data_IF_639272511009
#
_entry.id   IF_639272511009
#
_cell.length_a   1.000
_cell.length_b   1.000
_cell.length_c   1.000
_cell.angle_alpha   90.00
_cell.angle_beta   90.00
_cell.angle_gamma   90.00
#
_symmetry.space_group_name_H-M   'P 1'
#
loop_
_entity.id
_entity.type
_entity.pdbx_description
1 polymer ?
#
# COMPACT_ATOMS: atom_id res chain seq x y z
N UNK A 1 -24.06 8.86 -1.03
CA UNK A 1 -22.58 9.43 -1.18
C UNK A 1 -22.86 10.89 -0.77
N UNK A 2 -21.81 11.69 -0.06
CA UNK A 2 -22.52 13.23 0.25
C UNK A 2 -22.25 13.65 -0.70
N UNK A 3 -22.17 14.82 -1.02
CA UNK A 3 -22.00 16.01 -2.04
C UNK A 3 -19.91 15.95 -2.15
N UNK A 4 -19.84 16.01 -0.41
CA UNK A 4 -18.37 15.97 -0.47
C UNK A 4 -17.92 14.80 -0.88
N UNK A 5 -18.29 13.60 -0.82
CA UNK A 5 -17.31 12.63 -1.39
C UNK A 5 -18.08 12.22 -2.82
N UNK A 6 -18.77 12.76 -3.59
CA UNK A 6 -19.19 12.90 -5.07
C UNK A 6 -17.83 13.51 -5.51
N UNK A 7 -17.57 14.71 -5.01
CA UNK A 7 -16.85 15.59 -5.56
C UNK A 7 -15.44 14.95 -5.57
N UNK A 8 -15.43 14.65 -4.20
CA UNK A 8 -13.68 13.81 -4.01
C UNK A 8 -13.24 12.65 -4.83
N UNK A 9 -14.59 11.90 -5.35
CA UNK A 9 -14.23 10.88 -6.18
C UNK A 9 -14.36 10.96 -7.72
N UNK A 10 -15.05 11.94 -8.28
CA UNK A 10 -14.80 12.78 -9.27
C UNK A 10 -13.22 13.21 -9.77
N UNK A 11 -12.52 13.86 -8.35
CA UNK A 11 -10.94 14.49 -8.68
C UNK A 11 -9.97 13.00 -8.32
N UNK A 12 -10.53 12.07 -8.12
CA UNK A 12 -9.54 11.07 -8.10
C UNK A 12 -9.65 10.12 -9.13
N UNK A 13 -10.89 9.65 -10.03
CA UNK A 13 -11.35 9.50 -10.98
C UNK A 13 -10.61 10.01 -12.52
N UNK A 14 -10.52 10.98 -12.25
CA UNK A 14 -9.60 12.13 -13.15
C UNK A 14 -8.26 12.24 -13.07
N UNK A 15 -8.04 12.57 -11.86
CA UNK A 15 -6.36 12.02 -11.70
C UNK A 15 -5.59 10.70 -11.66
N UNK A 16 -6.02 10.02 -11.60
CA UNK A 16 -6.05 8.55 -12.14
C UNK A 16 -5.64 8.02 -13.50
N UNK A 17 -6.87 8.56 -13.89
CA UNK A 17 -7.39 8.00 -15.56
C UNK A 17 -7.36 9.03 -16.83
N UNK A 18 -6.95 10.83 -16.07
CA UNK A 18 -6.49 11.87 -16.76
C UNK A 18 -7.78 12.10 -17.56
N UNK A 19 -8.58 11.85 -17.11
CA UNK A 19 -9.94 12.15 -17.61
C UNK A 19 -10.30 13.56 -17.10
N UNK A 20 -10.95 14.46 -17.65
CA UNK A 20 -11.59 15.43 -17.35
C UNK A 20 -13.00 15.33 -16.55
N UNK A 21 -12.97 16.30 -15.54
CA UNK A 21 -13.38 16.45 -14.24
C UNK A 21 -15.01 17.06 -14.89
N UNK A 22 -16.02 16.36 -13.91
CA UNK A 22 -17.08 16.64 -14.35
C UNK A 22 -17.43 18.42 -13.43
N UNK A 23 -17.48 19.33 -14.12
CA UNK A 23 -17.33 21.08 -13.92
C UNK A 23 -18.86 20.52 -13.16
N UNK A 24 -19.72 20.17 -13.56
CA UNK A 24 -21.31 20.54 -12.93
C UNK A 24 -21.54 20.05 -11.13
N UNK A 25 -20.18 19.25 -11.18
CA UNK A 25 -20.32 18.55 -9.35
C UNK A 25 -19.27 20.11 -8.53
N UNK A 26 -19.10 20.80 -8.96
CA UNK A 26 -18.50 22.23 -8.27
C UNK A 26 -18.69 23.96 -8.81
N UNK A 27 -19.17 24.09 -7.37
CA UNK A 27 -20.08 25.67 -7.78
C UNK A 27 -19.28 26.57 -6.05
N UNK A 28 -19.87 27.84 -6.53
CA UNK A 28 -19.38 28.40 -5.26
C UNK A 28 -19.35 28.04 -3.57
N UNK A 29 -20.20 26.73 -3.59
CA UNK A 29 -20.51 26.49 -2.49
C UNK A 29 -19.71 25.13 -2.16
N UNK A 30 -18.72 25.07 -2.67
CA UNK A 30 -17.91 23.86 -2.97
C UNK A 30 -16.73 24.00 -1.58
N UNK A 31 -16.73 23.10 -0.46
CA UNK A 31 -16.07 22.92 0.44
C UNK A 31 -14.63 22.82 0.38
N UNK A 32 -13.36 23.44 -0.94
CA UNK A 32 -12.26 22.96 -1.13
C UNK A 32 -11.26 22.48 0.09
N UNK A 33 -11.45 23.20 1.38
CA UNK A 33 -11.07 23.15 2.47
C UNK A 33 -11.11 21.93 3.20
N UNK A 34 -12.17 21.33 2.81
CA UNK A 34 -12.82 19.75 3.41
C UNK A 34 -12.50 18.50 2.22
N UNK A 35 -12.04 19.00 0.79
CA UNK A 35 -11.74 18.13 -0.11
C UNK A 35 -10.03 18.09 0.25
N UNK A 36 -9.55 18.98 0.43
CA UNK A 36 -7.75 19.07 0.54
C UNK A 36 -7.92 18.39 2.07
N UNK A 37 -8.48 18.47 2.79
CA UNK A 37 -8.15 17.89 4.56
C UNK A 37 -8.73 16.05 3.97
N UNK A 38 -9.85 16.01 2.89
CA UNK A 38 -9.79 14.41 2.77
C UNK A 38 -8.50 13.86 2.25
N UNK A 39 -8.17 14.67 0.86
CA UNK A 39 -7.06 14.07 0.01
C UNK A 39 -5.54 13.62 0.79
N UNK A 40 -5.33 15.09 1.59
CA UNK A 40 -4.54 14.76 3.15
C UNK A 40 -4.87 13.63 3.85
N UNK A 41 -5.93 13.44 4.54
CA UNK A 41 -6.20 12.08 5.37
C UNK A 41 -5.85 10.53 4.36
N UNK A 42 -6.44 10.36 2.81
CA UNK A 42 -6.60 9.41 2.55
C UNK A 42 -4.87 9.30 1.92
N UNK A 43 -4.00 10.37 2.13
CA UNK A 43 -2.74 9.83 1.15
C UNK A 43 -3.26 10.56 -0.19
N UNK A 44 -3.72 11.26 -0.54
CA UNK A 44 -3.86 11.26 -1.80
C UNK A 44 -4.06 12.98 -2.59
N UNK A 45 -3.06 13.18 -2.45
CA UNK A 45 -2.87 15.17 -2.34
C UNK A 45 -2.29 15.03 -4.00
N UNK A 46 -1.85 14.54 -4.63
CA UNK A 46 -1.12 14.69 -5.51
C UNK A 46 -2.32 14.16 -6.63
N UNK A 47 -2.62 12.72 -6.65
CA UNK A 47 -3.65 12.32 -7.07
C UNK A 47 -5.20 13.21 -7.42
N UNK A 48 -5.46 14.18 -6.30
CA UNK A 48 -6.84 14.68 -6.56
C UNK A 48 -6.05 15.99 -6.94
N UNK A 49 -5.05 16.48 -6.78
CA UNK A 49 -4.61 17.86 -6.97
C UNK A 49 -4.49 17.68 -8.53
N UNK A 50 -4.12 16.55 -9.39
CA UNK A 50 -4.33 15.80 -10.60
C UNK A 50 -5.64 16.42 -11.18
N UNK A 51 -6.56 15.69 -10.23
CA UNK A 51 -8.29 15.85 -11.00
C UNK A 51 -8.13 17.24 -10.95
N UNK A 52 -7.78 18.07 -9.64
CA UNK A 52 -8.34 19.76 -9.52
C UNK A 52 -7.42 20.65 -10.97
N UNK A 53 -6.64 19.99 -11.48
CA UNK A 53 -6.42 20.88 -12.64
C UNK A 53 -6.68 20.79 -14.13
N UNK A 54 -7.72 19.82 -14.28
CA UNK A 54 -8.76 18.86 -15.00
C UNK A 54 -9.84 19.93 -15.21
N UNK A 55 -10.04 20.56 -13.93
CA UNK A 55 -11.45 21.65 -13.94
C UNK A 55 -11.32 22.90 -14.77
N UNK A 56 -12.32 22.98 -15.31
CA UNK A 56 -11.50 25.01 -15.57
C UNK A 56 -11.81 25.52 -14.66
N UNK A 57 -11.06 27.38 -15.63
CA UNK A 57 -10.02 27.94 -14.29
C UNK A 57 -11.24 28.82 -13.59
N UNK A 58 -12.66 28.94 -13.65
CA UNK A 58 -14.13 29.40 -13.22
C UNK A 58 -14.50 28.38 -11.79
N UNK A 59 -13.74 26.69 -12.03
CA UNK A 59 -14.02 26.17 -11.07
C UNK A 59 -13.17 25.37 -10.18
N UNK A 60 -11.92 26.29 -9.83
CA UNK A 60 -10.69 25.72 -9.12
C UNK A 60 -10.87 26.08 -7.86
N UNK A 61 -10.13 25.94 -7.39
CA UNK A 61 -10.22 26.26 -5.57
C UNK A 61 -9.87 27.82 -5.58
N UNK A 62 -9.87 28.54 -4.36
CA UNK A 62 -9.76 29.57 -3.76
C UNK A 62 -7.95 29.66 -4.08
N UNK A 63 -7.57 30.88 -5.08
CA UNK A 63 -6.51 31.18 -5.21
C UNK A 63 -5.59 30.70 -4.23
N UNK A 64 -5.72 30.95 -2.93
CA UNK A 64 -4.43 30.83 -2.37
C UNK A 64 -4.24 29.34 -1.56
N UNK A 65 -5.21 28.57 -1.15
CA UNK A 65 -5.58 27.14 -1.16
C UNK A 65 -4.89 26.10 -2.66
N UNK A 66 -5.36 27.11 -3.23
CA UNK A 66 -4.35 26.31 -4.81
C UNK A 66 -3.12 27.08 -4.65
N UNK A 67 -2.45 27.71 -4.50
CA UNK A 67 -0.82 28.01 -4.39
C UNK A 67 -0.56 27.01 -3.18
N UNK A 68 -1.14 26.97 -2.27
CA UNK A 68 -0.96 25.99 -0.88
C UNK A 68 -0.45 24.38 -2.15
N UNK A 69 -1.92 24.13 -2.59
CA UNK A 69 -1.43 22.67 -2.94
C UNK A 69 -0.44 22.31 -3.33
N UNK A 70 -0.36 23.45 -4.91
CA UNK A 70 1.10 23.54 -5.60
C UNK A 70 2.22 23.11 -4.77
N UNK A 71 2.06 24.00 -3.74
CA UNK A 71 3.84 23.67 -2.89
C UNK A 71 3.72 22.55 -2.39
N UNK A 72 2.64 21.79 -1.72
CA UNK A 72 2.93 20.66 -1.11
C UNK A 72 2.91 19.58 -2.02
N UNK A 73 2.62 19.14 -3.48
CA UNK A 73 2.68 18.61 -5.04
C UNK A 73 4.21 18.80 -5.19
N UNK A 74 4.35 19.89 -5.32
CA UNK A 74 6.41 20.13 -6.05
C UNK A 74 7.06 19.57 -4.81
N UNK A 75 7.03 19.44 -3.28
CA UNK A 75 7.72 18.98 -2.51
C UNK A 75 7.71 17.34 -2.63
N UNK A 76 6.42 17.17 -2.50
CA UNK A 76 6.01 15.77 -2.99
C UNK A 76 6.93 15.35 -4.36
N UNK A 77 6.93 15.63 -5.38
CA UNK A 77 8.15 15.21 -6.12
C UNK A 77 9.20 15.23 -5.97
N UNK A 78 9.73 16.27 -5.43
CA UNK A 78 10.80 16.95 -5.23
C UNK A 78 11.52 15.48 -3.97
N UNK A 79 10.44 14.84 -3.24
CA UNK A 79 10.94 13.28 -1.99
C UNK A 79 10.94 12.52 -3.08
N UNK A 80 10.01 12.47 -4.18
CA UNK A 80 10.00 11.35 -4.87
C UNK A 80 11.27 11.28 -5.66
N UNK A 81 11.60 12.32 -5.64
CA UNK A 81 13.26 12.26 -6.85
C UNK A 81 14.23 11.81 -5.97
N UNK A 82 14.03 12.56 -4.53
CA UNK A 82 15.46 11.89 -3.91
C UNK A 82 15.02 10.38 -3.80
N UNK A 83 13.98 9.99 -3.31
CA UNK A 83 13.59 8.22 -3.72
C UNK A 83 14.17 7.43 -4.38
N UNK A 84 14.44 8.21 -5.52
CA UNK A 84 14.31 7.57 -6.81
C UNK A 84 15.78 7.57 -7.00
N UNK A 85 16.36 8.72 -6.66
CA UNK A 85 18.35 8.39 -6.48
C UNK A 85 18.85 7.86 -5.34
N UNK A 86 18.18 7.95 -4.02
CA UNK A 86 18.61 6.88 -3.65
C UNK A 86 18.43 5.30 -3.46
N UNK A 87 17.55 5.03 -3.89
CA UNK A 87 17.28 3.50 -4.96
C UNK A 87 18.25 3.27 -5.89
N UNK A 88 19.35 4.37 -6.71
CA UNK A 88 19.63 3.72 -7.91
C UNK A 88 20.83 3.77 -6.95
N UNK A 89 21.70 4.23 -5.81
CA UNK A 89 22.83 4.45 -4.67
C UNK A 89 22.48 2.86 -4.13
N UNK A 90 21.54 2.56 -3.65
CA UNK A 90 21.41 1.27 -3.13
C UNK A 90 21.62 0.17 -4.00
N UNK A 91 20.97 0.40 -4.71
CA UNK A 91 21.17 -0.64 -6.16
C UNK A 91 22.86 -0.86 -6.29
N UNK A 92 23.42 0.29 -6.80
CA UNK A 92 24.89 0.27 -7.31
C UNK A 92 25.81 -0.28 -6.21
N UNK A 93 25.19 -0.06 -4.75
CA UNK A 93 25.70 -1.01 -3.60
C UNK A 93 25.58 -2.16 -3.09
N UNK A 94 24.49 -2.41 -3.62
CA UNK A 94 24.22 -3.91 -3.16
C UNK A 94 24.97 -5.09 -4.56
N UNK A 95 24.48 -4.23 -5.61
CA UNK A 95 25.04 -5.41 -6.97
C UNK A 95 26.56 -5.27 -6.94
N UNK A 96 27.40 -4.11 -6.64
CA UNK A 96 29.08 -4.10 -6.36
C UNK A 96 29.22 -5.44 -5.48
N UNK A 97 28.67 -6.21 -4.91
CA UNK A 97 28.88 -6.92 -3.93
C UNK A 97 27.98 -8.33 -3.76
N UNK A 98 27.63 -8.57 -5.31
CA UNK A 98 26.96 -9.47 -5.80
C UNK A 98 24.99 -9.73 -5.39
N UNK A 99 25.16 -8.68 -4.87
CA UNK A 99 23.66 -8.87 -3.87
C UNK A 99 22.74 -8.43 -5.19
N UNK A 100 21.43 -9.01 -5.36
CA UNK A 100 20.72 -8.81 -6.45
C UNK A 100 19.00 -7.99 -5.87
N UNK A 101 18.76 -6.99 -4.97
CA UNK A 101 17.82 -6.85 -3.90
C UNK A 101 16.22 -6.60 -4.77
N UNK A 102 15.19 -7.35 -4.65
CA UNK A 102 13.97 -7.07 -5.37
C UNK A 102 13.27 -5.85 -4.72
N UNK A 103 13.00 -4.31 -5.25
CA UNK A 103 11.75 -3.35 -4.82
C UNK A 103 10.87 -3.74 -4.84
N UNK A 104 10.24 -3.69 -3.31
CA UNK A 104 8.80 -3.75 -3.51
C UNK A 104 7.60 -2.29 -3.07
N UNK A 105 6.63 -2.10 -3.92
CA UNK A 105 6.02 -1.05 -3.60
C UNK A 105 6.70 0.26 -4.01
N UNK A 106 6.20 1.54 -2.76
CA UNK A 106 7.01 2.41 -3.18
C UNK A 106 7.67 3.06 -4.69
N UNK A 107 8.40 3.01 -5.18
CA UNK A 107 8.46 3.62 -6.34
C UNK A 107 8.53 2.62 -7.73
N UNK A 108 8.58 1.44 -7.11
CA UNK A 108 8.37 0.45 -8.38
C UNK A 108 6.21 0.51 -8.14
N UNK A 109 5.64 0.64 -7.85
CA UNK A 109 3.98 0.99 -7.51
C UNK A 109 3.61 2.14 -8.24
N UNK A 110 4.48 3.13 -7.89
CA UNK A 110 4.40 4.76 -8.62
C UNK A 110 4.19 4.86 -9.93
N UNK A 111 5.44 3.94 -10.78
CA UNK A 111 5.44 3.91 -11.80
C UNK A 111 3.98 3.17 -12.61
N UNK A 112 2.64 2.88 -12.39
CA UNK A 112 2.10 2.57 -12.79
C UNK A 112 0.72 3.58 -12.59
N UNK A 113 1.14 4.46 -11.73
CA UNK A 113 0.01 6.00 -11.85
C UNK A 113 0.34 6.61 -12.87
N UNK A 114 -0.66 7.74 -13.62
CA UNK A 114 -0.43 8.38 -14.59
C UNK A 114 0.59 9.54 -14.34
N UNK A 115 0.78 9.86 -13.11
CA UNK A 115 2.27 10.95 -12.91
C UNK A 115 3.03 10.18 -11.24
N UNK A 116 3.66 9.50 -12.08
CA UNK A 116 4.41 8.28 -10.85
C UNK A 116 4.82 9.44 -9.65
N UNK A 117 5.31 10.80 -9.61
CA UNK A 117 5.82 11.53 -8.96
C UNK A 117 4.68 12.56 -7.93
N UNK A 118 3.42 11.90 -8.39
CA UNK A 118 2.21 12.11 -7.70
C UNK A 118 1.72 11.68 -7.07
N UNK A 119 2.15 10.60 -6.65
CA UNK A 119 1.89 9.40 -5.89
C UNK A 119 2.69 9.91 -4.59
N UNK A 120 1.75 9.81 -3.65
CA UNK A 120 2.49 9.94 -2.00
C UNK A 120 3.09 8.42 -1.67
N UNK A 121 4.64 8.50 -1.25
CA UNK A 121 5.55 7.23 -1.17
C UNK A 121 6.19 7.65 0.02
N UNK A 122 6.17 6.67 0.86
CA UNK A 122 6.88 6.64 2.37
C UNK A 122 8.85 5.88 2.05
N UNK A 123 8.97 4.77 2.53
CA UNK A 123 10.03 3.89 2.63
C UNK A 123 10.43 3.34 0.99
N UNK A 124 12.06 2.95 1.37
CA UNK A 124 12.15 2.26 0.28
C UNK A 124 12.20 0.61 0.81
N UNK A 125 11.12 -0.17 0.23
CA UNK A 125 11.31 -1.60 1.11
C UNK A 125 11.98 -2.10 -0.07
N UNK A 126 13.28 -3.04 0.42
CA UNK A 126 14.06 -3.90 -0.50
C UNK A 126 14.32 -5.88 -0.33
N UNK A 127 13.82 -6.55 -0.61
CA UNK A 127 13.98 -7.66 -0.15
C UNK A 127 15.31 -8.71 -1.12
N UNK A 128 16.32 -8.86 0.10
CA UNK A 128 17.52 -9.89 -0.28
C UNK A 128 16.99 -11.07 0.36
N UNK A 129 16.13 -11.40 0.80
CA UNK A 129 15.87 -12.82 1.32
C UNK A 129 16.92 -13.52 2.14
N UNK A 130 16.85 -14.90 2.71
CA UNK A 130 17.33 -15.09 4.22
C UNK A 130 19.24 -14.99 3.50
N UNK A 131 19.46 -15.17 2.81
CA UNK A 131 20.79 -15.61 2.21
C UNK A 131 21.70 -14.50 2.67
N UNK A 132 21.19 -13.43 1.68
CA UNK A 132 21.42 -11.75 1.49
C UNK A 132 21.62 -11.11 2.62
N UNK A 133 20.52 -10.96 3.57
CA UNK A 133 19.92 -10.26 4.59
C UNK A 133 21.02 -9.70 5.14
N UNK A 134 22.11 -10.57 6.20
CA UNK A 134 22.52 -9.63 6.82
C UNK A 134 23.73 -9.31 6.04
N UNK A 135 24.62 -9.80 5.28
CA UNK A 135 25.27 -8.78 4.52
C UNK A 135 24.63 -7.70 3.54
N UNK A 136 23.74 -7.71 3.20
CA UNK A 136 23.15 -6.68 2.66
C UNK A 136 23.23 -5.60 4.10
N UNK A 137 22.08 -6.00 5.10
CA UNK A 137 22.25 -5.33 6.63
C UNK A 137 24.00 -4.36 6.92
N UNK A 138 24.75 -5.34 6.59
CA UNK A 138 26.13 -4.75 7.18
C UNK A 138 26.55 -3.94 5.99
N UNK A 139 26.34 -3.92 5.00
CA UNK A 139 26.47 -2.82 3.86
C UNK A 139 25.69 -1.65 3.97
N UNK A 140 24.54 -1.81 3.82
CA UNK A 140 23.54 -0.44 4.80
C UNK A 140 23.85 0.14 5.44
N UNK A 141 24.68 -0.64 6.87
CA UNK A 141 25.16 0.49 8.17
C UNK A 141 26.21 0.64 7.81
N UNK A 142 27.37 0.92 6.92
CA UNK A 142 27.96 1.27 6.46
C UNK A 142 28.18 3.03 6.70
N UNK A 143 26.81 3.22 5.31
CA UNK A 143 26.36 4.95 5.01
C UNK A 143 25.44 5.31 6.05
N UNK A 144 24.49 4.50 6.39
CA UNK A 144 23.44 4.76 7.56
C UNK A 144 23.11 5.83 8.52
N UNK A 145 23.20 6.47 8.68
CA UNK A 145 22.79 7.64 9.91
C UNK A 145 22.06 6.93 11.36
N UNK A 146 21.32 6.20 10.81
CA UNK A 146 20.85 5.14 12.05
C UNK A 146 19.71 4.06 11.89
N UNK A 147 20.01 2.83 12.97
CA UNK A 147 19.30 1.86 12.30
C UNK A 147 18.27 1.73 13.66
N UNK A 148 16.96 1.46 13.37
CA UNK A 148 15.63 0.78 14.40
C UNK A 148 15.85 -0.85 14.71
N UNK A 149 14.95 -0.69 15.63
CA UNK A 149 15.18 -2.24 16.81
C UNK A 149 14.96 -3.34 15.18
N UNK A 150 15.28 -4.35 15.19
CA UNK A 150 15.28 -5.23 14.02
C UNK A 150 14.24 -5.83 14.44
N UNK A 151 13.36 -6.02 13.48
CA UNK A 151 11.95 -6.44 13.27
C UNK A 151 11.68 -8.37 12.98
N UNK A 152 11.36 -8.91 13.19
CA UNK A 152 11.19 -10.00 12.65
C UNK A 152 11.36 -10.59 11.23
N UNK A 153 10.72 -9.44 10.34
CA UNK A 153 10.94 -9.45 8.72
C UNK A 153 11.92 -9.21 8.10
N UNK A 154 12.39 -7.42 8.67
CA UNK A 154 13.23 -6.67 8.51
C UNK A 154 14.09 -5.92 9.15
N UNK A 155 15.10 -5.56 8.80
CA UNK A 155 15.93 -4.04 9.73
C UNK A 155 15.57 -2.97 8.74
N UNK A 156 15.39 -1.83 9.64
CA UNK A 156 15.14 -0.35 9.44
C UNK A 156 16.23 0.51 9.52
N UNK A 157 17.08 1.16 8.24
CA UNK A 157 17.68 2.34 8.00
C UNK A 157 17.15 3.60 7.79
N UNK A 158 17.74 4.42 8.33
CA UNK A 158 17.88 5.95 7.78
C UNK A 158 19.16 6.04 6.78
N UNK A 159 18.86 5.88 5.75
CA UNK A 159 19.94 6.14 4.55
C UNK A 159 19.94 7.12 3.59
N UNK A 160 20.27 8.50 3.67
CA UNK A 160 20.75 9.52 3.02
C UNK A 160 19.61 10.98 3.28
N UNK A 161 18.91 10.83 4.43
CA UNK A 161 17.33 10.66 4.41
C UNK A 161 16.19 10.49 4.19
N UNK A 162 16.23 9.21 3.80
CA UNK A 162 14.86 8.39 3.98
C UNK A 162 15.45 7.03 4.14
N UNK A 163 14.20 6.69 4.46
CA UNK A 163 13.95 5.53 5.33
C UNK A 163 14.40 3.95 4.49
N UNK A 164 14.58 3.34 4.18
CA UNK A 164 15.22 1.73 3.69
C UNK A 164 14.59 0.86 4.97
N UNK A 165 14.07 0.16 4.33
CA UNK A 165 13.39 -1.43 4.69
C UNK A 165 14.27 -2.63 4.12
N UNK A 166 15.09 -3.30 4.64
CA UNK A 166 15.77 -4.27 3.97
C UNK A 166 15.01 -5.87 4.85
N UNK A 167 14.90 -6.33 3.97
CA UNK A 167 13.43 -7.46 4.00
C UNK A 167 14.47 -9.06 3.88
N UNK A 168 14.08 -9.50 4.87
CA UNK A 168 14.52 -11.40 4.90
C UNK A 168 13.12 -12.10 4.62
N UNK A 169 11.92 -12.06 4.80
CA UNK A 169 10.80 -12.17 4.03
C UNK A 169 10.17 -10.81 3.87
N UNK A 170 9.54 -11.18 2.56
CA UNK A 170 8.58 -10.28 1.79
C UNK A 170 7.14 -9.96 1.97
N UNK A 171 6.62 -11.06 2.69
CA UNK A 171 5.39 -11.27 3.20
C UNK A 171 5.20 -12.55 4.09
N UNK A 172 4.10 -12.33 4.98
CA UNK A 172 3.28 -13.94 5.67
C UNK A 172 2.19 -13.86 5.75
N UNK A 173 1.53 -15.25 5.76
CA UNK A 173 0.00 -15.20 6.07
C UNK A 173 -0.23 -15.94 7.52
N UNK A 174 -0.80 -15.54 7.99
CA UNK A 174 -1.45 -16.12 9.46
C UNK A 174 -2.12 -17.34 9.60
N UNK A 175 -2.91 -18.01 7.94
CA UNK A 175 -2.99 -18.86 7.72
C UNK A 175 -1.66 -20.23 7.38
N UNK A 176 -1.44 -21.30 7.76
CA UNK A 176 -0.50 -22.11 7.50
C UNK A 176 0.16 -22.69 6.18
N UNK A 177 -1.52 -23.10 5.77
CA UNK A 177 -1.62 -23.58 4.22
C UNK A 177 -1.49 -22.66 3.09
N UNK A 178 -2.19 -21.31 3.39
CA UNK A 178 -2.49 -20.20 2.28
C UNK A 178 -0.82 -19.42 2.50
N UNK A 179 -0.36 -19.44 3.84
CA UNK A 179 1.69 -18.98 3.73
C UNK A 179 2.09 -20.38 3.07
N UNK A 180 2.16 -21.30 3.25
CA UNK A 180 3.43 -22.46 2.92
C UNK A 180 2.92 -21.87 0.95
N UNK A 181 2.09 -21.68 0.47
CA UNK A 181 1.88 -21.39 -0.92
C UNK A 181 2.50 -20.47 -1.32
N UNK A 182 1.85 -19.39 -0.45
CA UNK A 182 2.84 -17.95 -0.71
C UNK A 182 4.57 -17.77 -0.80
N UNK A 183 4.66 -18.48 0.06
CA UNK A 183 6.31 -18.78 0.50
C UNK A 183 6.64 -19.87 -0.93
N UNK A 184 6.37 -20.91 -1.26
CA UNK A 184 6.49 -21.47 -2.15
C UNK A 184 6.67 -20.34 -3.71
N UNK A 185 5.38 -19.29 -4.01
CA UNK A 185 5.32 -18.49 -5.06
C UNK A 185 6.30 -17.82 -5.20
N UNK A 186 6.57 -17.28 -3.33
CA UNK A 186 7.83 -16.19 -3.73
C UNK A 186 9.05 -16.92 -4.11
N UNK A 187 9.43 -18.24 -3.29
CA UNK A 187 10.64 -19.06 -3.68
C UNK A 187 10.45 -19.15 -5.28
N UNK A 188 9.86 -19.05 -6.20
CA UNK A 188 9.65 -19.81 -7.59
C UNK A 188 10.02 -18.58 -7.98
N UNK A 189 9.78 -16.89 -7.88
CA UNK A 189 9.98 -16.33 -8.99
C UNK A 189 11.17 -15.77 -8.51
N UNK A 190 11.59 -15.81 -7.40
CA UNK A 190 12.50 -15.46 -6.94
C UNK A 190 14.18 -15.86 -7.31
N UNK A 191 13.73 -17.29 -6.90
CA UNK A 191 15.12 -17.95 -7.48
C UNK A 191 15.10 -18.17 -9.22
N UNK A 192 13.80 -17.92 -9.67
CA UNK A 192 13.48 -17.88 -11.48
C UNK A 192 13.98 -16.46 -12.06
N UNK A 193 13.72 -16.90 -13.17
CA UNK A 193 14.34 -15.55 -14.15
C UNK A 193 12.69 -14.57 -14.10
N UNK A 194 11.44 -15.01 -13.26
CA UNK A 194 10.20 -13.98 -13.56
C UNK A 194 10.07 -12.85 -12.96
N UNK A 195 11.29 -12.13 -12.32
CA UNK A 195 11.38 -10.69 -11.82
C UNK A 195 11.49 -9.88 -13.30
N UNK A 196 11.08 -8.96 -13.06
CA UNK A 196 10.81 -7.96 -14.12
C UNK A 196 11.85 -6.47 -13.98
N UNK A 197 12.91 -6.20 -14.97
CA UNK A 197 13.88 -5.00 -15.05
C UNK A 197 12.80 -3.94 -14.67
N UNK A 198 12.64 -2.80 -14.41
CA UNK A 198 12.49 -1.29 -15.09
C UNK A 198 13.02 -0.23 -14.40
N UNK A 199 13.39 0.82 -15.39
CA UNK A 199 14.02 2.05 -15.12
C UNK A 199 13.24 3.16 -14.13
N UNK A 200 14.01 3.26 -13.12
CA UNK A 200 13.19 4.80 -12.21
C UNK A 200 14.43 5.46 -11.90
N UNK A 201 14.00 6.52 -12.08
CA UNK A 201 15.34 7.85 -12.19
C UNK A 201 16.27 7.46 -13.26
N UNK A 202 17.55 7.09 -12.38
CA UNK A 202 18.40 6.99 -13.48
C UNK A 202 19.01 5.29 -13.51
N UNK A 203 18.41 4.57 -12.73
CA UNK A 203 18.74 2.80 -12.22
C UNK A 203 17.59 2.13 -12.88
N UNK A 204 18.75 0.88 -13.20
CA UNK A 204 17.52 -0.30 -13.38
C UNK A 204 16.79 -1.06 -12.09
N UNK A 205 16.00 -1.08 -12.19
CA UNK A 205 15.34 -1.53 -10.49
C UNK A 205 14.98 -3.33 -11.06
N UNK A 206 15.36 -4.09 -9.88
CA UNK A 206 14.76 -5.29 -9.81
C UNK A 206 13.02 -5.49 -9.15
N UNK A 207 11.87 -5.70 -9.47
CA UNK A 207 10.44 -6.19 -9.10
C UNK A 207 9.98 -7.24 -9.50
N UNK A 208 8.94 -7.80 -8.39
CA UNK A 208 8.29 -8.84 -8.50
C UNK A 208 7.80 -9.25 -10.23
N UNK A 209 7.13 -10.43 -10.48
CA UNK A 209 6.16 -10.36 -11.77
C UNK A 209 5.40 -9.75 -11.67
N UNK A 210 4.60 -8.79 -12.40
CA UNK A 210 3.40 -7.76 -12.24
C UNK A 210 2.25 -8.66 -12.03
N UNK A 211 2.07 -10.02 -12.36
CA UNK A 211 0.74 -10.99 -11.79
C UNK A 211 1.31 -10.63 -10.58
N UNK A 212 2.15 -11.59 -9.65
CA UNK A 212 2.46 -11.46 -8.17
C UNK A 212 2.61 -10.36 -7.39
N UNK A 213 2.76 -9.23 -7.85
CA UNK A 213 2.95 -7.97 -7.27
C UNK A 213 1.38 -7.26 -7.72
N UNK A 214 0.53 -7.43 -8.01
CA UNK A 214 -0.68 -7.29 -8.17
C UNK A 214 -1.49 -7.95 -7.03
N UNK A 215 -1.14 -9.14 -6.54
CA UNK A 215 -1.45 -9.92 -5.19
C UNK A 215 -1.13 -9.67 -4.64
N UNK A 216 0.09 -8.96 -4.12
CA UNK A 216 1.24 -8.45 -3.37
C UNK A 216 0.47 -7.35 -2.81
N UNK A 217 0.01 -6.34 -3.71
CA UNK A 217 -0.24 -5.33 -3.24
C UNK A 217 -1.61 -5.34 -2.14
N UNK A 218 -2.43 -5.84 -3.25
CA UNK A 218 -3.79 -6.52 -2.15
C UNK A 218 -3.53 -7.26 -0.65
N UNK A 219 -2.53 -7.99 -0.81
CA UNK A 219 -2.56 -8.76 0.44
C UNK A 219 -1.86 -7.46 1.06
N UNK A 220 -1.34 -6.85 1.42
CA UNK A 220 -0.25 -6.07 1.91
C UNK A 220 -1.28 -4.93 2.60
N UNK A 221 -2.30 -4.58 1.32
CA UNK A 221 -3.39 -3.64 2.30
C UNK A 221 -4.60 -4.24 3.25
N UNK A 222 -4.80 -5.78 3.07
CA UNK A 222 -5.89 -6.71 4.10
C UNK A 222 -4.68 -7.08 5.61
N UNK A 223 -3.23 -6.95 4.92
CA UNK A 223 -2.61 -6.76 6.32
C UNK A 223 -2.27 -5.35 6.79
N UNK A 224 -2.34 -4.30 6.48
CA UNK A 224 -2.23 -2.77 7.22
C UNK A 224 -3.62 -2.51 7.77
N UNK A 225 -4.62 -3.51 7.53
CA UNK A 225 -5.76 -2.80 7.69
C UNK A 225 -6.68 -3.64 9.14
N UNK A 226 -5.82 -5.16 8.93
CA UNK A 226 -6.03 -6.34 10.02
C UNK A 226 -5.20 -5.48 11.77
N UNK A 227 -3.66 -4.72 11.35
CA UNK A 227 -2.90 -4.24 11.92
C UNK A 227 -3.63 -2.46 12.56
N UNK A 228 -3.88 -1.97 11.33
CA UNK A 228 -3.94 -0.49 11.56
C UNK A 228 -5.00 0.53 10.94
N UNK A 229 -5.47 -0.10 10.11
CA UNK A 229 -6.66 0.21 9.16
C UNK A 229 -5.62 0.43 7.05
N UNK A 230 -6.74 1.11 6.62
CA UNK A 230 -6.13 1.80 5.62
C UNK A 230 -6.52 2.71 4.91
N UNK A 231 -5.98 3.55 3.99
CA UNK A 231 -6.41 5.03 2.90
C UNK A 231 -6.82 3.94 1.94
N UNK A 232 -7.53 5.34 1.18
CA UNK A 232 -8.10 5.23 -0.14
C UNK A 232 -6.64 4.92 -0.91
N UNK A 233 -5.51 5.77 -0.99
CA UNK A 233 -4.10 5.22 -1.44
C UNK A 233 -3.97 3.59 -1.71
N UNK A 234 -4.02 2.79 -0.79
CA UNK A 234 -4.05 0.91 -0.68
C UNK A 234 -5.34 1.24 -2.22
N UNK A 235 -6.34 1.10 -1.91
CA UNK A 235 -6.87 0.66 -2.64
C UNK A 235 -6.32 1.05 -4.31
N UNK A 236 -6.45 2.70 -4.41
CA UNK A 236 -5.88 3.21 -5.80
C UNK A 236 -4.39 2.78 -6.43
N UNK A 237 -3.69 2.28 -5.40
CA UNK A 237 -2.72 1.21 -5.63
C UNK A 237 -3.01 -0.34 -6.35
N UNK A 238 -3.81 -0.53 -6.12
CA UNK A 238 -4.19 -1.57 -6.34
C UNK A 238 -4.98 -1.80 -7.51
N UNK A 239 -5.83 -0.39 -7.72
CA UNK A 239 -6.74 -0.33 -9.39
C UNK A 239 -5.55 -0.07 -10.10
N UNK A 240 -4.14 0.68 -9.61
CA UNK A 240 -3.50 0.86 -11.06
C UNK A 240 -2.61 -0.33 -11.19
N UNK A 241 -2.68 -1.24 -10.66
CA UNK A 241 -1.98 -2.51 -10.67
C UNK A 241 -2.90 -3.45 -11.78
N UNK A 242 -4.18 -3.56 -11.39
CA UNK A 242 -4.97 -4.07 -12.37
C UNK A 242 -5.34 -3.44 -13.37
N UNK A 243 -4.99 -1.96 -13.38
CA UNK A 243 -4.84 -1.49 -14.92
C UNK A 243 -3.48 -2.12 -16.07
N UNK A 244 -2.26 -1.92 -14.83
CA UNK A 244 -0.77 -2.23 -15.40
C UNK A 244 -1.16 -3.30 -16.06
N UNK A 245 -1.68 -4.40 -15.51
CA UNK A 245 -1.61 -5.89 -16.08
C UNK A 245 -3.11 -6.06 -17.09
N UNK A 246 -3.61 -5.02 -17.67
CA UNK A 246 -4.82 -5.27 -18.06
C UNK A 246 -4.72 -6.12 -19.87
N UNK A 247 -3.52 -5.61 -20.02
CA UNK A 247 -3.09 -6.63 -21.62
C UNK A 247 -2.53 -7.83 -21.31
N UNK A 248 -1.85 -8.35 -20.09
CA UNK A 248 -1.16 -8.94 -19.94
C UNK A 248 -1.91 -10.37 -20.04
N UNK A 249 -1.63 -11.45 -20.23
CA UNK A 249 -2.31 -12.93 -20.55
C UNK A 249 -1.86 -13.19 -18.60
N UNK A 250 -2.98 -14.41 -18.50
CA UNK A 250 -2.40 -15.32 -17.74
C UNK A 250 -3.41 -14.28 -16.50
N UNK A 251 -4.82 -13.99 -16.57
CA UNK A 251 -5.15 -13.52 -15.31
C UNK A 251 -5.83 -14.92 -14.55
N UNK A 252 -6.07 -15.43 -15.42
CA UNK A 252 -6.92 -16.44 -14.15
C UNK A 252 -5.71 -17.54 -13.69
N UNK A 253 -4.33 -17.30 -13.75
CA UNK A 253 -3.55 -17.37 -13.01
C UNK A 253 -3.37 -16.74 -11.92
N UNK A 254 -3.55 -15.87 -12.41
CA UNK A 254 -3.47 -14.33 -11.17
C UNK A 254 -4.58 -14.53 -10.28
N UNK A 255 -5.81 -15.24 -10.60
CA UNK A 255 -6.91 -14.92 -9.90
C UNK A 255 -6.84 -16.68 -9.44
N UNK A 256 -6.16 -17.28 -9.43
CA UNK A 256 -6.06 -18.37 -9.12
C UNK A 256 -5.31 -18.57 -7.85
N UNK A 257 -4.19 -17.60 -7.99
CA UNK A 257 -2.89 -17.63 -7.19
C UNK A 257 -3.94 -16.89 -6.31
N UNK A 258 -4.54 -15.73 -6.35
CA UNK A 258 -5.49 -15.00 -5.17
C UNK A 258 -6.38 -15.98 -4.43
N UNK A 259 -7.19 -16.69 -5.04
CA UNK A 259 -7.89 -17.27 -4.66
C UNK A 259 -7.48 -18.84 -3.60
N UNK A 260 -5.93 -18.78 -4.26
CA UNK A 260 -5.49 -20.10 -3.64
C UNK A 260 -4.58 -19.60 -1.74
N UNK A 261 -4.19 -18.30 -1.91
CA UNK A 261 -4.26 -17.35 -0.71
C UNK A 261 -5.38 -16.94 0.32
N UNK A 262 -6.52 -17.54 -0.12
CA UNK A 262 -7.89 -16.92 0.34
C UNK A 262 -8.25 -15.08 0.16
N UNK A 263 -7.66 -14.60 -0.84
CA UNK A 263 -7.96 -13.39 -0.94
C UNK A 263 -9.15 -13.16 -1.93
N UNK A 264 -10.53 -13.96 -2.27
CA UNK A 264 -10.65 -13.79 -3.54
C UNK A 264 -12.02 -13.17 -2.80
N UNK A 265 -12.87 -13.36 -1.99
CA UNK A 265 -13.83 -12.30 -1.16
C UNK A 265 -13.31 -10.14 -0.74
N UNK A 266 -11.72 -10.48 -0.52
CA UNK A 266 -11.40 -9.34 -0.62
C UNK A 266 -11.04 -8.44 -1.75
N UNK A 267 -10.68 -9.75 -2.63
CA UNK A 267 -10.73 -8.56 -4.20
C UNK A 267 -12.33 -8.61 -4.49
N UNK A 268 -12.79 -9.47 -4.57
CA UNK A 268 -14.20 -8.57 -4.53
C UNK A 268 -14.77 -7.64 -4.05
N UNK A 269 -14.52 -7.65 -3.11
CA UNK A 269 -15.06 -6.24 -2.58
C UNK A 269 -14.50 -5.03 -2.34
N UNK A 270 -13.24 -5.03 -2.43
CA UNK A 270 -12.53 -4.15 -3.19
C UNK A 270 -12.63 -3.22 -4.87
N UNK A 271 -12.95 -4.80 -5.40
CA UNK A 271 -13.36 -5.00 -6.88
C UNK A 271 -14.36 -3.99 -7.01
N UNK A 272 -15.51 -3.71 -6.27
CA UNK A 272 -16.43 -3.33 -6.34
C UNK A 272 -16.19 -1.78 -5.81
N UNK A 273 -15.24 -1.29 -5.04
CA UNK A 273 -14.99 0.08 -4.66
C UNK A 273 -14.00 0.76 -5.81
N UNK A 274 -13.25 -0.10 -6.44
CA UNK A 274 -12.04 0.23 -7.75
C UNK A 274 -13.16 0.28 -8.46
N UNK A 275 -14.33 -0.12 -8.93
CA UNK A 275 -15.42 -0.05 -10.20
C UNK A 275 -15.60 0.99 -10.06
N UNK A 276 -16.58 0.66 -8.61
CA UNK A 276 -17.97 2.12 -8.72
C UNK A 276 -17.65 3.43 -8.18
N UNK A 277 -16.16 3.70 -7.28
CA UNK A 277 -15.85 4.76 -7.04
C UNK A 277 -14.52 5.51 -7.65
N UNK A 278 -14.01 4.49 -7.86
CA UNK A 278 -12.40 4.97 -8.46
C UNK A 278 -12.13 4.99 -10.35
N UNK A 279 -13.45 4.07 -10.78
CA UNK A 279 -13.89 4.28 -12.13
C UNK A 279 -13.13 3.47 -13.28
N UNK A 280 -12.18 2.40 -12.68
CA UNK A 280 -11.82 1.65 -13.18
C UNK A 280 -13.22 0.55 -13.91
N UNK A 281 -12.76 0.21 -15.48
CA UNK A 281 -13.56 -1.16 -16.26
C UNK A 281 -13.53 -2.36 -14.74
N UNK A 282 -15.13 -2.86 -15.45
CA UNK A 282 -14.82 -4.26 -14.57
C UNK A 282 -14.40 -5.22 -15.28
N UNK A 283 -13.97 -5.09 -16.66
CA UNK A 283 -13.26 -6.30 -17.32
C UNK A 283 -11.88 -6.43 -16.73
N UNK A 284 -11.47 -5.27 -16.33
CA UNK A 284 -10.02 -5.53 -15.59
C UNK A 284 -9.63 -5.88 -14.33
N UNK A 285 -11.21 -6.87 -13.41
CA UNK A 285 -10.98 -6.82 -12.29
C UNK A 285 -10.43 -8.79 -12.56
N UNK A 286 -9.68 -9.32 -11.95
CA UNK A 286 -9.10 -10.70 -12.04
C UNK A 286 -10.13 -11.30 -11.28
N UNK A 287 -11.21 -10.97 -10.42
CA UNK A 287 -12.17 -11.80 -9.75
C UNK A 287 -13.38 -11.03 -10.19
N UNK A 288 -14.74 -11.05 -10.78
CA UNK A 288 -15.49 -10.47 -10.56
C UNK A 288 -16.39 -10.38 -9.23
N UNK A 289 -16.89 -9.12 -8.93
CA UNK A 289 -17.55 -9.38 -7.86
C UNK A 289 -19.22 -9.36 -8.11
N UNK A 290 -19.96 -9.74 -7.13
CA UNK A 290 -21.35 -10.19 -6.64
C UNK A 290 -22.21 -9.23 -6.19
N UNK A 291 -23.28 -9.04 -6.29
CA UNK A 291 -24.30 -7.97 -5.76
C UNK A 291 -23.86 -8.20 -4.25
N UNK A 292 -24.04 -9.19 -3.65
CA UNK A 292 -23.62 -9.49 -2.37
C UNK A 292 -22.50 -8.86 -1.72
N UNK A 293 -21.69 -8.33 -2.64
CA UNK A 293 -20.42 -7.67 -1.85
C UNK A 293 -20.64 -6.26 -1.66
N UNK A 294 -21.72 -5.44 -2.77
CA UNK A 294 -21.81 -4.51 -1.95
C UNK A 294 -21.96 -3.75 -0.73
N UNK A 295 -22.74 -4.47 -0.01
CA UNK A 295 -23.04 -4.03 1.74
C UNK A 295 -21.66 -3.92 1.85
N UNK A 296 -20.71 -4.63 2.19
CA UNK A 296 -19.54 -4.97 2.69
C UNK A 296 -18.07 -3.81 2.75
N UNK A 297 -18.74 -3.74 1.18
CA UNK A 297 -17.77 -2.58 0.37
C UNK A 297 -17.87 -1.38 0.78
N UNK A 298 -19.27 -0.89 0.59
CA UNK A 298 -20.01 0.15 1.43
C UNK A 298 -18.89 0.29 2.78
N UNK A 299 -19.67 -0.58 3.61
CA UNK A 299 -18.98 -0.50 4.83
C UNK A 299 -17.49 -0.28 5.34
N UNK A 300 -16.67 -0.99 4.08
CA UNK A 300 -15.46 -0.99 4.10
C UNK A 300 -14.71 0.81 3.88
N UNK A 301 -15.79 0.96 2.81
CA UNK A 301 -15.27 2.75 2.56
C UNK A 301 -15.50 3.42 3.43
N UNK A 302 -16.73 3.20 3.59
CA UNK A 302 -16.84 4.05 5.30
C UNK A 302 -16.10 4.76 6.59
N UNK A 303 -15.53 2.99 6.74
CA UNK A 303 -14.68 2.73 7.79
C UNK A 303 -13.44 3.66 6.71
N UNK A 304 -12.99 3.14 5.92
CA UNK A 304 -11.53 4.18 5.36
C UNK A 304 -12.20 5.90 5.35
N UNK A 305 -12.76 6.17 4.96
CA UNK A 305 -13.63 7.59 4.99
C UNK A 305 -13.45 8.05 6.12
N UNK A 306 -14.06 7.14 7.23
CA UNK A 306 -13.63 8.44 8.60
C UNK A 306 -12.44 7.51 9.44
N UNK A 307 -11.73 6.60 9.20
CA UNK A 307 -10.46 6.34 9.64
C UNK A 307 -9.36 7.35 9.14
N UNK A 308 -9.18 7.41 7.81
CA UNK A 308 -8.65 8.41 7.13
C UNK A 308 -7.12 6.75 6.97
N UNK A 309 -5.85 7.74 6.35
CA UNK A 309 -4.48 6.41 6.33
C UNK A 309 -4.55 6.05 7.35
N UNK A 310 -4.20 4.50 7.65
CA UNK A 310 -3.54 4.10 8.48
C UNK A 310 -4.77 4.22 9.96
N UNK A 311 -5.83 4.68 9.97
CA UNK A 311 -6.07 4.76 10.87
C UNK A 311 -6.00 6.24 11.99
N UNK A 312 -5.47 6.56 11.18
CA UNK A 312 -4.32 8.08 11.73
C UNK A 312 -5.88 9.28 12.21
N UNK A 313 -6.71 9.60 11.58
CA UNK A 313 -7.37 10.50 11.83
C UNK A 313 -8.84 10.07 12.45
N UNK A 314 -9.14 8.86 13.17
CA UNK A 314 -9.63 8.32 13.88
C UNK A 314 -9.91 8.82 15.45
N UNK A 315 -10.87 9.75 15.71
CA UNK A 315 -10.57 10.67 16.94
C UNK A 315 -11.14 9.62 17.98
N UNK A 316 -11.40 8.41 17.68
CA UNK A 316 -12.08 7.19 18.83
C UNK A 316 -10.81 6.43 18.92
N UNK A 317 -9.63 6.29 18.39
CA UNK A 317 -8.80 5.35 18.94
C UNK A 317 -8.03 5.75 20.38
N UNK A 318 -8.25 4.94 21.22
CA UNK A 318 -7.72 4.62 22.45
C UNK A 318 -6.09 4.70 21.97
N UNK A 319 -5.26 5.60 22.26
CA UNK A 319 -3.75 5.66 23.01
C UNK A 319 -3.06 4.38 23.56
N UNK A 320 -2.23 3.68 22.50
CA UNK A 320 -1.40 2.55 22.86
C UNK A 320 -1.05 2.91 24.82
N UNK A 321 -1.38 2.16 25.55
CA UNK A 321 -1.01 1.86 26.94
C UNK A 321 0.43 1.90 26.61
N UNK A 322 0.99 2.21 27.76
CA UNK A 322 2.50 2.63 28.35
C UNK A 322 2.64 1.01 28.99
N UNK A 323 3.98 0.14 28.85
CA UNK A 323 4.52 -0.76 28.95
C UNK A 323 4.44 -2.02 28.13
N UNK A 324 5.18 -2.69 28.38
CA UNK A 324 5.25 -4.02 27.03
C UNK A 324 3.58 -4.95 27.39
N UNK A 325 3.49 -5.28 28.36
CA UNK A 325 1.97 -6.16 28.49
C UNK A 325 0.69 -5.69 28.10
N UNK A 326 0.30 -4.24 28.45
CA UNK A 326 -0.47 -3.15 28.61
C UNK A 326 -0.45 -3.34 27.16
N UNK A 327 0.41 -2.49 26.73
CA UNK A 327 0.33 -2.49 25.21
C UNK A 327 0.21 -4.04 24.09
N UNK A 328 0.89 -5.06 24.65
CA UNK A 328 0.38 -6.33 24.09
C UNK A 328 -1.25 -6.64 24.06
N UNK A 329 -1.71 -6.35 24.74
CA UNK A 329 -2.67 -6.72 25.33
C UNK A 329 -3.77 -5.94 24.58
N UNK A 330 -3.63 -4.73 24.64
CA UNK A 330 -4.24 -3.59 23.79
C UNK A 330 -4.27 -3.22 22.36
N UNK A 331 -3.16 -4.34 21.60
CA UNK A 331 -2.92 -4.52 20.42
C UNK A 331 -3.61 -5.54 19.99
N UNK A 332 -3.70 -6.80 20.94
CA UNK A 332 -4.38 -8.50 20.89
C UNK A 332 -5.90 -8.09 20.90
N UNK A 333 -6.56 -7.47 21.66
CA UNK A 333 -7.95 -6.80 21.70
C UNK A 333 -8.30 -6.09 20.69
N UNK A 334 -7.60 -4.94 20.11
CA UNK A 334 -8.05 -3.97 19.17
C UNK A 334 -7.69 -5.72 17.68
N UNK A 335 -7.25 -6.02 17.40
CA UNK A 335 -6.66 -7.23 16.36
C UNK A 335 -8.11 -8.14 16.62
N UNK A 336 -8.72 -8.61 17.69
CA UNK A 336 -9.57 -9.55 17.89
C UNK A 336 -10.94 -9.01 17.17
N UNK A 337 -11.20 -7.61 18.09
CA UNK A 337 -12.50 -6.43 17.48
C UNK A 337 -12.20 -6.80 15.96
N UNK A 338 -11.36 -6.43 15.03
CA UNK A 338 -10.60 -5.99 14.02
C UNK A 338 -11.00 -7.25 13.23
N UNK A 339 -10.70 -8.58 13.47
CA UNK A 339 -10.71 -10.02 13.13
C UNK A 339 -12.20 -9.64 12.69
N UNK A 340 -13.41 -9.33 13.99
CA UNK A 340 -14.00 -10.23 14.05
C UNK A 340 -15.12 -9.26 12.67
N UNK A 341 -14.71 -8.00 12.31
CA UNK A 341 -15.39 -7.19 11.36
C UNK A 341 -14.67 -7.90 9.79
N UNK A 342 -13.64 -8.46 10.00
CA UNK A 342 -12.77 -8.84 8.45
C UNK A 342 -13.32 -10.08 8.49
N UNK A 343 -13.58 -10.81 9.09
CA UNK A 343 -14.71 -12.10 8.85
C UNK A 343 -15.38 -12.46 7.77
N UNK A 344 -16.05 -11.07 7.56
CA UNK A 344 -17.01 -10.72 5.95
C UNK A 344 -15.65 -10.82 4.82
N UNK A 345 -14.57 -10.25 5.47
CA UNK A 345 -13.50 -10.18 3.95
C UNK A 345 -12.32 -10.58 3.78
N UNK A 346 -12.32 -11.87 4.71
CA UNK A 346 -10.45 -12.55 4.71
C UNK A 346 -10.99 -13.45 5.86
N UNK A 347 -11.63 -14.06 5.90
CA UNK A 347 -12.90 -15.07 7.12
C UNK A 347 -10.82 -15.77 7.06
N UNK A 348 -10.36 -16.79 6.41
CA UNK A 348 -9.22 -17.45 7.02
C UNK A 348 -7.99 -16.54 8.04
N UNK A 349 -7.81 -15.26 7.23
CA UNK A 349 -7.01 -14.66 8.15
C UNK A 349 -7.56 -14.23 9.06
N UNK A 350 -8.69 -13.41 9.24
CA UNK A 350 -9.06 -13.42 10.62
C UNK A 350 -9.38 -14.15 11.58
N UNK A 351 -9.55 -15.56 11.58
CA UNK A 351 -9.23 -16.86 12.13
C UNK A 351 -7.64 -16.97 12.64
N UNK A 352 -6.86 -16.54 12.43
CA UNK A 352 -5.56 -17.32 12.34
C UNK A 352 -4.46 -16.08 13.04
N UNK A 353 -5.01 -15.28 12.75
CA UNK A 353 -4.40 -13.95 12.84
C UNK A 353 -4.24 -13.84 14.48
N UNK A 354 -5.35 -13.84 15.21
CA UNK A 354 -5.03 -13.24 16.54
C UNK A 354 -3.90 -14.83 17.45
N UNK A 355 -4.44 -16.03 16.89
CA UNK A 355 -3.27 -16.82 16.89
C UNK A 355 -2.03 -17.00 16.53
N UNK A 356 -1.57 -16.57 15.72
CA UNK A 356 -0.42 -16.11 15.15
C UNK A 356 0.34 -14.94 15.65
N UNK A 357 -0.34 -14.39 16.32
CA UNK A 357 -0.27 -12.87 16.89
C UNK A 357 0.02 -12.89 18.94
N UNK A 358 -0.49 -13.84 18.94
CA UNK A 358 -0.37 -14.52 20.16
C UNK A 358 0.87 -15.37 20.23
N UNK A 359 1.12 -16.26 19.35
CA UNK A 359 2.53 -17.15 19.35
C UNK A 359 3.65 -16.24 19.54
N UNK A 360 3.50 -15.13 18.05
CA UNK A 360 4.71 -14.64 18.12
C UNK A 360 5.16 -14.03 19.41
N UNK A 361 4.48 -13.16 19.76
CA UNK A 361 4.62 -12.50 21.08
C UNK A 361 4.91 -13.52 22.19
N UNK A 362 4.93 -14.84 22.34
CA UNK A 362 5.56 -15.95 23.06
C UNK A 362 6.77 -16.10 22.66
N UNK A 363 6.77 -16.24 21.55
CA UNK A 363 8.47 -16.59 20.80
C UNK A 363 9.29 -15.69 21.02
N UNK A 364 8.83 -14.36 20.83
CA UNK A 364 9.79 -13.26 21.16
C UNK A 364 9.97 -13.22 22.46
N UNK A 365 9.40 -13.05 23.20
CA UNK A 365 9.72 -13.34 24.98
C UNK A 365 10.21 -14.63 25.42
N UNK A 366 10.12 -15.65 24.91
CA UNK A 366 11.40 -16.50 25.12
C UNK A 366 12.38 -16.65 24.31
N UNK A 367 12.59 -15.93 23.48
CA UNK A 367 13.77 -15.30 22.46
C UNK A 367 14.82 -14.83 23.82
N UNK A 368 14.10 -13.76 24.01
CA UNK A 368 14.93 -12.22 24.93
C UNK A 368 14.96 -13.37 26.29
N UNK A 369 14.46 -14.21 27.00
CA UNK A 369 15.10 -14.86 28.24
C UNK A 369 16.07 -15.78 27.93
N UNK A 370 16.19 -16.27 26.60
CA UNK A 370 17.20 -17.40 26.48
C UNK A 370 18.79 -16.19 26.04
N UNK A 371 18.27 -15.26 25.70
CA UNK A 371 19.98 -14.39 25.37
C UNK A 371 20.00 -13.74 26.70
#
# INVERSE_FOLDING_TARGET
>A
MTTLQEQFFELIRAGLWGKQANPQLFDNQTDWKEIYRSARAQALLGVVFDGVQSLPKDKLPPRALYLQWCNVVLQMEENNRLLNRELGNLYALLRKEGIEPVLMKGQGLAQNYREPLHRQCGDIDLFTGLDHYERANELLRLEASSEEEELYKHASFTWHGVIVENHRIMTQLSAPGANRRLQREIRRWYTGVDCRKRTIGDAEVTLPPLPFDTVFVLLHAVQHFLDEGIGLRQICDWACMLYAQRDLPGKEETAALLKSLGLEKAARVFGVIVVRYLGLSAEHLLVPFQAADIPTAEWLLTDIWAGGNFGKHNAAQSKRPEGYWSGKWHTFVRVLKRSREWGAIVPQEARWHPLALALHSASMQWKKRMR
#
